data_IF_252751897709
#
_entry.id   IF_252751897709
#
_cell.length_a   1.000
_cell.length_b   1.000
_cell.length_c   1.000
_cell.angle_alpha   90.00
_cell.angle_beta   90.00
_cell.angle_gamma   90.00
#
_symmetry.space_group_name_H-M   'P 1'
#
loop_
_entity.id
_entity.type
_entity.pdbx_description
1 polymer ?
#
# COMPACT_ATOMS: atom_id res chain seq x y z
N UNK A 1 -8.78 -3.11 32.48
CA UNK A 1 -8.87 -3.62 31.84
C UNK A 1 -9.80 -3.66 30.65
N UNK A 2 -9.31 -2.79 29.49
CA UNK A 2 -10.13 -2.15 28.56
C UNK A 2 -10.52 -2.80 27.12
N UNK A 3 -11.78 -3.52 27.17
CA UNK A 3 -11.71 -4.81 26.35
C UNK A 3 -11.87 -3.51 24.75
N UNK A 4 -10.75 -3.70 23.79
CA UNK A 4 -11.04 -3.33 22.68
C UNK A 4 -12.13 -4.40 22.03
N UNK A 5 -13.21 -3.51 21.63
CA UNK A 5 -14.38 -4.06 20.38
C UNK A 5 -13.75 -4.50 19.39
N UNK A 6 -13.79 -5.33 18.77
CA UNK A 6 -13.30 -5.49 17.68
C UNK A 6 -13.91 -4.88 16.73
N UNK A 7 -13.50 -3.84 16.39
CA UNK A 7 -13.93 -3.14 15.22
C UNK A 7 -14.21 -4.37 13.85
N UNK A 8 -15.47 -3.72 13.41
CA UNK A 8 -15.69 -4.68 12.59
C UNK A 8 -14.83 -4.75 11.48
N UNK A 9 -14.08 -5.95 10.80
CA UNK A 9 -13.03 -6.13 10.30
C UNK A 9 -13.78 -5.60 8.76
N UNK A 10 -12.38 -5.34 8.35
CA UNK A 10 -12.77 -4.92 6.69
C UNK A 10 -10.98 -4.64 6.57
N UNK A 11 -11.25 -4.58 4.73
CA UNK A 11 -9.97 -4.58 4.16
C UNK A 11 -9.15 -3.32 3.92
N UNK A 12 -7.69 -2.62 4.73
CA UNK A 12 -7.51 -1.52 4.02
C UNK A 12 -7.18 -1.78 2.27
N UNK A 13 -6.90 -0.58 2.06
CA UNK A 13 -6.30 -0.64 0.61
C UNK A 13 -5.29 0.36 0.76
N UNK A 14 -3.74 0.49 -0.12
CA UNK A 14 -3.16 1.63 0.16
C UNK A 14 -2.56 2.11 -1.16
N UNK A 15 -2.83 3.23 -1.94
CA UNK A 15 -2.42 3.26 -3.72
C UNK A 15 -1.15 4.58 -3.36
N UNK A 16 -0.50 4.47 -3.73
CA UNK A 16 0.98 5.53 -4.15
C UNK A 16 0.77 5.80 -5.67
N UNK A 17 -0.03 7.20 -5.86
CA UNK A 17 -0.26 7.23 -7.32
C UNK A 17 1.10 8.00 -8.04
N UNK A 18 1.49 6.91 -9.30
CA UNK A 18 2.59 7.97 -9.92
C UNK A 18 1.81 8.10 -11.49
N UNK A 19 2.82 8.89 -12.02
CA UNK A 19 2.17 9.50 -13.72
C UNK A 19 1.93 8.36 -14.36
N UNK A 20 2.55 7.48 -14.50
CA UNK A 20 3.01 6.37 -15.54
C UNK A 20 2.88 4.60 -14.50
N UNK A 21 3.42 4.98 -13.10
CA UNK A 21 2.62 3.74 -12.49
C UNK A 21 1.89 3.90 -10.85
N UNK A 22 1.39 2.83 -10.84
CA UNK A 22 1.21 3.32 -9.09
C UNK A 22 1.35 2.15 -8.83
N UNK A 23 1.87 2.30 -7.18
CA UNK A 23 1.79 1.22 -6.11
C UNK A 23 0.21 0.79 -5.90
N UNK A 24 -0.10 -0.53 -5.56
CA UNK A 24 -1.77 -1.06 -4.68
C UNK A 24 -1.74 -1.62 -3.59
N UNK A 25 -1.78 -2.08 -2.48
CA UNK A 25 -1.81 -3.16 -2.10
C UNK A 25 -2.93 -3.09 -1.27
N UNK A 26 -3.71 -4.29 -1.29
CA UNK A 26 -4.75 -4.70 -0.05
C UNK A 26 -4.32 -5.78 0.91
N UNK A 27 -4.98 -5.35 2.20
CA UNK A 27 -4.75 -6.04 3.21
C UNK A 27 -5.77 -7.27 3.26
N UNK A 28 -6.05 -8.16 4.49
CA UNK A 28 -7.10 -9.30 4.71
C UNK A 28 -8.00 -8.19 5.11
N UNK A 29 -9.11 -9.52 5.38
CA UNK A 29 -10.08 -8.51 6.14
C UNK A 29 -9.99 -7.98 7.66
N UNK A 30 -8.92 -8.67 8.35
CA UNK A 30 -8.25 -8.41 9.63
C UNK A 30 -7.66 -7.36 9.97
N UNK A 31 -7.03 -6.85 8.67
CA UNK A 31 -5.99 -5.55 8.41
C UNK A 31 -4.46 -5.86 8.84
N UNK A 32 -4.20 -7.64 8.74
CA UNK A 32 -3.24 -7.79 9.28
C UNK A 32 -1.73 -7.92 8.33
N UNK A 33 -2.38 -8.84 7.14
CA UNK A 33 -1.60 -9.22 6.26
C UNK A 33 -1.84 -8.95 4.97
N UNK A 34 -0.87 -8.44 4.07
CA UNK A 34 -1.04 -8.32 2.29
C UNK A 34 -1.64 -9.01 2.01
N UNK A 35 -2.80 -8.94 1.53
CA UNK A 35 -3.68 -10.27 0.06
C UNK A 35 -3.08 -9.67 -1.07
N UNK A 36 -2.63 -8.51 -1.64
CA UNK A 36 -2.36 -8.27 -3.06
C UNK A 36 -1.35 -7.18 -3.02
N UNK A 37 -0.47 -7.12 -3.76
CA UNK A 37 0.46 -6.49 -3.90
C UNK A 37 0.94 -5.84 -5.19
N UNK A 38 0.16 -4.83 -6.12
CA UNK A 38 0.61 -4.54 -7.30
C UNK A 38 1.49 -3.27 -7.36
N UNK A 39 2.01 -3.72 -9.01
CA UNK A 39 2.62 -2.21 -9.67
C UNK A 39 1.49 -2.06 -11.18
N UNK A 40 0.85 -1.26 -11.29
CA UNK A 40 -0.22 -0.93 -12.00
C UNK A 40 -0.04 -0.25 -12.84
N UNK A 41 -0.61 0.34 -14.30
CA UNK A 41 -1.09 1.66 -14.65
C UNK A 41 -2.03 2.28 -13.76
N UNK A 42 -2.15 3.89 -13.67
CA UNK A 42 -3.21 4.39 -13.08
C UNK A 42 -5.26 3.74 -13.22
N UNK A 43 -4.74 3.69 -14.39
CA UNK A 43 -6.20 2.94 -15.30
C UNK A 43 -6.41 1.34 -14.60
N UNK A 44 -5.45 0.59 -14.88
CA UNK A 44 -5.81 -0.61 -13.87
C UNK A 44 -5.49 -0.67 -12.28
N UNK A 45 -4.95 0.20 -12.37
CA UNK A 45 -5.18 0.67 -10.28
C UNK A 45 -6.76 1.20 -10.10
N UNK A 46 -6.96 1.99 -11.07
CA UNK A 46 -8.99 2.30 -10.36
C UNK A 46 -9.73 1.17 -11.30
N UNK A 47 -9.41 0.49 -12.13
CA UNK A 47 -9.98 -0.90 -12.27
C UNK A 47 -10.25 -1.84 -11.13
N UNK A 48 -9.08 -1.72 -10.41
CA UNK A 48 -8.87 -2.90 -8.99
C UNK A 48 -9.37 -1.99 -8.10
N UNK A 49 -9.16 -0.49 -7.55
CA UNK A 49 -10.09 -0.31 -6.57
C UNK A 49 -11.56 -0.30 -6.56
N UNK A 50 -12.48 -0.19 -7.87
CA UNK A 50 -13.90 -0.66 -7.80
C UNK A 50 -14.15 -1.58 -8.00
N UNK A 51 -13.00 -2.66 -8.20
CA UNK A 51 -13.51 -4.13 -7.88
C UNK A 51 -13.68 -4.35 -6.87
N UNK A 52 -12.34 -4.04 -5.95
CA UNK A 52 -12.55 -4.65 -4.45
C UNK A 52 -13.52 -3.99 -3.47
N UNK A 53 -13.47 -2.61 -3.90
CA UNK A 53 -14.63 -1.66 -3.38
C UNK A 53 -16.31 -2.41 -3.54
N UNK A 54 -16.33 -2.73 -4.74
CA UNK A 54 -17.84 -3.88 -5.11
C UNK A 54 -17.41 -5.10 -4.54
N UNK A 55 -16.30 -5.87 -4.44
CA UNK A 55 -16.51 -7.36 -4.08
C UNK A 55 -16.10 -7.53 -2.44
N UNK A 56 -15.33 -6.50 -1.87
CA UNK A 56 -15.36 -7.09 -0.19
C UNK A 56 -15.86 -5.59 0.45
N UNK A 57 -15.55 -5.72 1.65
CA UNK A 57 -15.87 -4.57 2.30
C UNK A 57 -14.62 -4.13 2.71
N UNK A 58 -14.52 -3.02 2.25
CA UNK A 58 -13.24 -1.65 2.40
C UNK A 58 -13.67 -1.04 3.58
N UNK A 59 -12.79 -1.24 4.51
CA UNK A 59 -12.52 0.12 5.70
C UNK A 59 -12.21 1.12 5.32
N UNK A 60 -11.42 1.29 4.58
CA UNK A 60 -10.48 2.85 3.58
C UNK A 60 -9.80 2.51 3.18
N UNK A 61 -9.19 3.39 1.95
CA UNK A 61 -8.20 3.94 1.61
C UNK A 61 -6.88 5.14 2.04
N UNK A 62 -5.82 4.65 2.12
CA UNK A 62 -4.88 5.46 2.11
C UNK A 62 -4.21 6.18 0.97
N UNK A 63 -4.34 6.97 0.51
CA UNK A 63 -3.37 7.63 -0.82
C UNK A 63 -2.25 8.52 -0.15
N UNK A 64 -1.46 8.23 -1.27
CA UNK A 64 0.11 9.10 -1.04
C UNK A 64 -0.61 10.35 -1.63
N UNK A 65 -0.31 11.27 -0.83
CA UNK A 65 -0.42 13.00 -0.93
C UNK A 65 0.37 13.44 -2.25
N UNK A 66 1.33 12.97 -3.05
CA UNK A 66 2.26 13.35 -3.83
C UNK A 66 1.54 13.86 -5.08
N UNK A 67 2.24 14.78 -5.78
CA UNK A 67 2.05 15.41 -6.78
C UNK A 67 0.75 14.62 -7.61
N UNK A 68 0.35 13.36 -7.74
CA UNK A 68 -0.42 12.66 -8.74
C UNK A 68 -2.03 12.76 -7.61
N UNK A 69 -2.34 12.99 -6.53
CA UNK A 69 -2.88 12.67 -5.67
C UNK A 69 -4.11 13.18 -5.80
N UNK A 70 -4.16 14.50 -6.31
CA UNK A 70 -5.47 15.19 -6.48
C UNK A 70 -6.40 14.75 -7.59
N UNK A 71 -5.99 14.38 -8.91
CA UNK A 71 -6.83 13.43 -10.13
C UNK A 71 -7.91 12.19 -9.14
N UNK A 72 -7.22 11.57 -8.42
CA UNK A 72 -7.33 10.29 -7.11
C UNK A 72 -8.44 10.71 -6.47
N UNK A 73 -8.27 11.79 -5.50
CA UNK A 73 -9.07 12.49 -4.86
C UNK A 73 -10.48 12.46 -5.65
N UNK A 74 -10.42 13.32 -6.74
CA UNK A 74 -11.96 13.99 -7.29
C UNK A 74 -12.40 12.96 -7.86
N UNK A 75 -11.61 11.86 -8.51
CA UNK A 75 -11.96 10.34 -9.45
C UNK A 75 -12.88 9.38 -7.97
N UNK A 76 -12.25 9.10 -6.70
CA UNK A 76 -12.39 8.60 -5.56
C UNK A 76 -13.88 9.47 -5.19
N UNK A 77 -13.89 10.45 -4.48
CA UNK A 77 -15.23 11.02 -4.45
C UNK A 77 -16.23 11.37 -5.36
N UNK A 78 -15.91 11.17 -6.45
CA UNK A 78 -17.19 10.97 -7.63
C UNK A 78 -17.80 9.67 -7.72
N UNK A 79 -17.15 8.67 -7.55
CA UNK A 79 -17.60 7.21 -7.82
C UNK A 79 -17.59 6.82 -7.05
N UNK A 80 -16.82 6.43 -5.95
CA UNK A 80 -16.70 6.00 -4.18
C UNK A 80 -17.24 6.73 -3.19
N UNK A 81 -18.10 7.72 -3.23
CA UNK A 81 -18.63 8.98 -2.02
C UNK A 81 -18.43 8.27 -0.46
N UNK A 82 -18.47 6.64 -0.43
CA UNK A 82 -18.87 6.25 0.59
C UNK A 82 -17.62 5.43 1.21
N UNK A 83 -16.54 5.38 0.15
CA UNK A 83 -15.07 5.51 0.59
C UNK A 83 -14.19 6.29 1.26
N UNK A 84 -14.08 6.11 2.71
CA UNK A 84 -13.22 6.68 3.68
C UNK A 84 -12.37 6.82 2.55
N UNK A 85 -11.49 8.00 2.65
CA UNK A 85 -10.28 8.32 2.08
C UNK A 85 -9.38 9.12 2.52
N UNK A 86 -8.11 8.50 3.23
CA UNK A 86 -6.82 9.03 4.24
C UNK A 86 -5.68 9.56 3.77
N UNK A 87 -5.23 10.65 3.30
CA UNK A 87 -4.23 11.09 2.68
C UNK A 87 -2.94 10.80 4.03
N UNK A 88 -2.15 10.20 3.49
CA UNK A 88 -0.87 10.13 4.06
C UNK A 88 0.51 10.69 3.54
N UNK A 89 1.04 11.57 4.30
CA UNK A 89 2.34 12.12 3.55
C UNK A 89 2.93 11.39 3.21
N UNK A 90 4.06 11.53 1.98
CA UNK A 90 4.43 10.95 0.94
C UNK A 90 5.86 10.26 2.53
N UNK A 91 6.00 9.16 2.45
CA UNK A 91 6.41 8.29 3.62
C UNK A 91 7.20 7.21 2.99
N UNK A 92 6.92 7.21 1.78
CA UNK A 92 7.16 6.21 0.57
C UNK A 92 8.44 6.62 -0.10
N UNK A 93 9.85 7.09 0.67
CA UNK A 93 11.09 7.37 0.13
C UNK A 93 11.49 5.98 -0.57
N UNK A 94 12.10 6.34 -1.91
CA UNK A 94 12.58 4.87 -2.14
C UNK A 94 13.40 4.35 -1.30
N UNK A 95 14.05 4.94 -0.25
CA UNK A 95 14.94 4.40 0.92
C UNK A 95 13.66 3.49 1.98
N UNK A 96 13.21 4.45 2.20
CA UNK A 96 11.92 2.97 3.09
C UNK A 96 11.30 1.84 1.96
N UNK A 97 10.95 2.11 1.32
CA UNK A 97 10.40 0.89 0.46
C UNK A 97 11.53 -0.50 -0.02
N UNK A 98 12.87 -0.21 -0.04
CA UNK A 98 14.24 -0.54 0.00
C UNK A 98 14.30 -1.25 0.94
N UNK A 99 14.43 -0.90 2.03
CA UNK A 99 14.22 -1.14 3.68
C UNK A 99 13.07 -2.58 3.82
N UNK A 100 12.16 -2.39 3.39
CA UNK A 100 10.98 -3.16 3.69
C UNK A 100 11.17 -4.24 2.58
N UNK A 101 11.49 -4.36 1.28
CA UNK A 101 12.00 -5.15 0.43
C UNK A 101 13.01 -6.25 1.06
N UNK A 102 14.09 -5.83 1.35
CA UNK A 102 15.17 -6.56 2.00
C UNK A 102 14.24 -7.36 3.36
N UNK A 103 13.54 -6.63 4.32
CA UNK A 103 12.78 -7.22 4.99
C UNK A 103 11.65 -8.63 4.97
N UNK A 104 10.61 -8.40 3.91
CA UNK A 104 10.55 -9.49 2.86
C UNK A 104 10.97 -10.48 2.76
N UNK A 105 12.19 -10.40 1.81
CA UNK A 105 12.66 -10.77 0.89
C UNK A 105 14.04 -11.16 1.10
N UNK A 106 14.41 -11.38 2.88
CA UNK A 106 15.99 -11.76 2.90
C UNK A 106 17.02 -11.90 2.20
N UNK A 107 18.28 -11.28 2.28
CA UNK A 107 18.98 -11.43 0.74
C UNK A 107 19.58 -12.51 0.89
N UNK A 108 19.84 -13.63 -0.21
CA UNK A 108 20.67 -14.97 -0.54
C UNK A 108 21.66 -14.71 -1.03
N UNK A 109 22.44 -15.91 -0.51
CA UNK A 109 23.73 -15.80 -1.57
C UNK A 109 24.77 -15.04 -1.78
N UNK A 110 25.40 -14.13 -2.68
CA UNK A 110 26.13 -13.21 -2.76
C UNK A 110 25.71 -11.70 -2.36
N UNK A 111 24.72 -11.32 -2.13
CA UNK A 111 23.38 -10.54 -1.76
C UNK A 111 24.20 -10.29 -0.46
N UNK A 112 24.62 -11.59 0.55
CA UNK A 112 24.90 -11.36 2.09
C UNK A 112 25.99 -10.49 2.27
N UNK A 113 26.88 -10.82 1.31
CA UNK A 113 28.11 -9.76 1.40
C UNK A 113 28.17 -8.32 1.03
N UNK A 114 26.94 -8.15 0.25
CA UNK A 114 27.23 -6.82 0.17
C UNK A 114 26.44 -6.02 1.70
N UNK A 115 26.85 -4.94 2.04
CA UNK A 115 26.07 -3.82 2.85
C UNK A 115 25.04 -3.39 2.45
N UNK A 116 24.16 -3.47 3.32
CA UNK A 116 22.47 -3.25 2.90
C UNK A 116 22.48 -1.58 2.10
N UNK A 117 23.04 -0.85 2.38
CA UNK A 117 22.79 0.54 1.53
C UNK A 117 23.14 0.28 -0.02
N UNK A 118 24.13 -0.74 -0.56
CA UNK A 118 24.47 -1.17 -1.57
C UNK A 118 23.67 -1.87 -2.01
N UNK A 119 22.54 -2.59 -1.05
CA UNK A 119 21.56 -3.91 -2.14
C UNK A 119 20.55 -2.87 -2.82
N UNK A 120 20.77 -3.06 -3.98
CA UNK A 120 19.94 -2.43 -4.86
C UNK A 120 18.77 -3.53 -5.46
N UNK A 121 17.18 -3.62 -4.86
CA UNK A 121 16.35 -4.52 -5.18
C UNK A 121 16.13 -4.32 -7.09
N UNK A 122 15.82 -5.79 -7.38
CA UNK A 122 16.31 -6.03 -9.01
C UNK A 122 15.04 -6.07 -8.98
N UNK A 123 13.53 -5.30 -8.84
CA UNK A 123 12.60 -4.86 -9.12
C UNK A 123 11.80 -3.48 -8.88
N UNK A 124 10.75 -2.81 -9.74
CA UNK A 124 10.06 -1.30 -8.90
C UNK A 124 9.83 -1.79 -7.75
N UNK A 125 9.43 -0.67 -6.75
CA UNK A 125 9.66 -0.73 -5.96
C UNK A 125 7.97 0.25 -5.23
N UNK A 126 7.23 0.76 -6.64
CA UNK A 126 6.48 1.39 -6.28
C UNK A 126 4.88 0.92 -5.52
N UNK A 127 4.65 -0.76 -5.65
CA UNK A 127 3.99 -1.42 -4.36
C UNK A 127 4.54 -1.56 -3.18
N UNK A 128 5.89 -1.87 -2.78
CA UNK A 128 6.57 -1.77 -1.49
C UNK A 128 6.17 -0.03 -1.24
N UNK A 129 6.15 0.94 -2.11
CA UNK A 129 5.92 2.45 -1.27
C UNK A 129 4.62 2.34 -1.09
N UNK A 130 3.08 2.16 -1.52
CA UNK A 130 2.28 2.11 -1.22
C UNK A 130 1.95 0.61 0.04
N UNK A 131 2.81 -0.20 0.13
CA UNK A 131 2.82 -1.05 1.64
C UNK A 131 3.47 0.08 2.57
N UNK A 132 4.58 0.84 2.32
CA UNK A 132 4.76 1.88 3.57
C UNK A 132 3.96 2.71 3.71
N UNK A 133 3.66 3.20 3.14
CA UNK A 133 2.42 4.40 3.36
C UNK A 133 1.21 3.32 4.51
N UNK A 134 0.93 2.61 3.46
CA UNK A 134 -0.17 1.77 4.59
C UNK A 134 0.04 1.43 5.63
N UNK A 135 1.23 0.73 6.11
CA UNK A 135 2.39 0.41 7.29
C UNK A 135 1.77 1.61 7.98
N UNK A 136 2.56 3.06 7.53
CA UNK A 136 2.99 3.97 8.76
C UNK A 136 0.92 4.18 8.99
N UNK A 137 0.23 4.42 8.06
CA UNK A 137 -1.61 5.13 8.94
C UNK A 137 -1.76 3.57 9.73
N UNK A 138 -1.67 2.29 10.01
CA UNK A 138 -1.99 1.53 10.60
C UNK A 138 -1.32 0.96 11.46
N UNK A 139 0.11 1.69 11.97
CA UNK A 139 1.26 1.98 13.08
C UNK A 139 1.77 0.35 13.13
N UNK A 140 1.51 -0.64 12.22
CA UNK A 140 2.13 -1.91 12.50
C UNK A 140 2.82 -2.76 10.91
N UNK A 141 3.45 -3.49 11.14
CA UNK A 141 4.00 -3.54 9.74
C UNK A 141 3.03 -4.91 9.35
N UNK A 142 2.75 -5.03 7.99
CA UNK A 142 1.84 -6.24 7.68
C UNK A 142 2.74 -7.44 6.73
N UNK A 143 2.44 -8.82 7.10
CA UNK A 143 2.90 -9.99 6.55
C UNK A 143 2.00 -10.36 5.42
N UNK A 144 3.29 -11.07 4.69
CA UNK A 144 3.18 -11.70 3.46
C UNK A 144 2.24 -12.54 3.50
N UNK A 145 1.05 -13.13 3.08
CA UNK A 145 0.03 -14.56 3.03
C UNK A 145 1.02 -15.34 2.26
#
# INVERSE_FOLDING_TARGET
MTATTPTAGGHWIGLDPGRSKCGLVRTDISGQQVQDLLVCTPQESWDWLQHWCHSCSVKGLVLGDGTGSGPWQQAIGDALPELTVVLQPEAGSTLAARGRYWQLFPPRNLWKLLPEGLRLPPRPLDDLAALVLLEAHLGHRLGLA
#
